data_IF_669337477847
#
_entry.id   IF_669337477847
#
_cell.length_a   1.000
_cell.length_b   1.000
_cell.length_c   1.000
_cell.angle_alpha   90.00
_cell.angle_beta   90.00
_cell.angle_gamma   90.00
#
_symmetry.space_group_name_H-M   'P 1'
#
loop_
_entity.id
_entity.type
_entity.pdbx_description
1 polymer ?
#
# COMPACT_ATOMS: atom_id res chain seq x y z
N UNK A 1 4.91 62.80 11.32
CA UNK A 1 3.91 61.05 11.42
C UNK A 1 3.57 60.70 10.21
N UNK A 2 4.64 59.80 9.40
CA UNK A 2 3.90 59.20 8.13
C UNK A 2 2.99 58.38 8.28
N UNK A 3 1.56 59.31 7.73
CA UNK A 3 0.80 58.49 7.48
C UNK A 3 0.20 57.80 5.85
N UNK A 4 1.43 56.94 5.71
CA UNK A 4 1.82 56.96 4.74
C UNK A 4 1.33 55.54 4.29
N UNK A 5 -0.04 54.80 3.85
CA UNK A 5 -0.40 53.69 3.15
C UNK A 5 0.31 53.04 2.42
N UNK A 6 0.34 51.60 2.40
CA UNK A 6 1.11 50.71 1.38
C UNK A 6 1.10 51.17 -0.42
N UNK A 7 2.10 51.09 -0.75
CA UNK A 7 2.14 51.78 -2.21
C UNK A 7 1.58 50.66 -3.38
N UNK A 8 1.30 50.89 -4.31
CA UNK A 8 0.52 49.36 -5.00
C UNK A 8 1.44 48.46 -5.69
N UNK A 9 3.19 49.13 -5.65
CA UNK A 9 3.90 47.28 -5.59
C UNK A 9 3.80 46.81 -4.55
N UNK A 10 4.42 47.40 -3.76
CA UNK A 10 4.36 46.82 -2.25
C UNK A 10 2.65 45.46 -2.03
N UNK A 11 1.78 45.71 -2.28
CA UNK A 11 0.45 45.43 -2.28
C UNK A 11 0.51 44.21 -3.49
N UNK A 12 1.38 44.45 -4.62
CA UNK A 12 1.56 43.15 -5.63
C UNK A 12 2.57 42.11 -5.41
N UNK A 13 3.95 42.77 -4.77
CA UNK A 13 4.83 41.91 -4.39
C UNK A 13 4.20 41.28 -2.60
N UNK A 14 3.34 41.53 -1.78
CA UNK A 14 2.67 40.98 -0.74
C UNK A 14 2.12 40.15 -1.23
N UNK A 15 1.08 40.00 -2.37
CA UNK A 15 0.22 39.21 -2.96
C UNK A 15 0.96 37.86 -3.91
N UNK A 16 2.19 38.29 -4.78
CA UNK A 16 2.61 37.06 -5.34
C UNK A 16 3.32 36.18 -4.24
N UNK A 17 4.12 36.47 -3.14
CA UNK A 17 4.70 36.09 -1.84
C UNK A 17 3.13 35.41 -1.65
N UNK A 18 2.42 35.67 -1.16
CA UNK A 18 1.23 34.62 -0.57
C UNK A 18 1.13 34.41 -1.76
N UNK A 19 0.70 34.09 -3.16
CA UNK A 19 0.49 33.15 -4.34
C UNK A 19 1.24 32.04 -3.93
N UNK A 20 3.16 32.24 -3.46
CA UNK A 20 4.05 31.43 -3.91
C UNK A 20 3.91 30.38 -2.28
N UNK A 21 3.45 31.03 -1.27
CA UNK A 21 3.45 30.32 -0.14
C UNK A 21 2.12 29.44 -0.14
N UNK A 22 1.04 29.66 -0.52
CA UNK A 22 -0.06 28.78 -0.57
C UNK A 22 -0.20 27.86 -1.79
N UNK A 23 0.86 28.17 -2.70
CA UNK A 23 0.76 26.57 -3.73
C UNK A 23 1.88 26.03 -3.22
N UNK A 24 2.45 26.42 -2.49
CA UNK A 24 3.67 25.45 -1.34
C UNK A 24 3.06 24.40 -0.43
N UNK A 25 1.99 25.18 0.13
CA UNK A 25 1.26 24.66 0.90
C UNK A 25 0.08 23.37 0.60
N UNK A 26 -0.19 23.62 -0.67
CA UNK A 26 -0.96 23.31 -1.78
C UNK A 26 -0.70 21.90 -2.22
N UNK A 27 0.72 21.75 -2.79
CA UNK A 27 2.02 21.18 -2.92
C UNK A 27 2.20 19.71 -1.79
N UNK A 28 1.96 20.67 -0.70
CA UNK A 28 2.41 19.71 0.60
C UNK A 28 1.42 18.54 0.62
N UNK A 29 -0.06 19.74 0.35
CA UNK A 29 -0.69 18.91 1.06
C UNK A 29 -1.42 17.56 0.02
N UNK A 30 -0.99 17.71 -1.18
CA UNK A 30 -1.21 16.58 -2.00
C UNK A 30 -0.54 15.48 -2.33
N UNK A 31 1.23 15.45 -1.50
CA UNK A 31 1.84 14.46 -1.16
C UNK A 31 1.40 13.77 -0.15
N UNK A 32 1.14 14.40 0.83
CA UNK A 32 0.47 13.97 2.30
C UNK A 32 -0.71 13.16 2.02
N UNK A 33 -1.47 13.96 0.77
CA UNK A 33 -2.65 12.95 0.62
C UNK A 33 -2.70 11.29 -0.39
N UNK A 34 -0.95 11.88 -0.87
CA UNK A 34 -0.70 10.57 -1.74
C UNK A 34 0.22 9.07 -0.73
N UNK A 35 0.90 9.83 0.33
CA UNK A 35 1.34 9.79 1.21
C UNK A 35 0.48 8.54 2.44
N UNK A 36 -0.76 8.95 2.47
CA UNK A 36 -2.09 8.50 3.32
C UNK A 36 -2.71 7.57 2.73
N UNK A 37 -2.99 7.45 1.53
CA UNK A 37 -3.67 6.25 0.53
C UNK A 37 -2.59 5.52 0.45
N UNK A 38 -1.57 5.69 0.09
CA UNK A 38 -0.18 4.27 0.02
C UNK A 38 -0.51 3.42 1.31
N UNK A 39 -0.16 4.07 2.12
CA UNK A 39 -0.17 3.89 3.85
C UNK A 39 -1.48 3.02 4.45
N UNK A 40 -2.38 3.51 3.94
CA UNK A 40 -3.28 2.86 3.59
C UNK A 40 -3.67 1.48 2.99
N UNK A 41 -3.43 1.54 1.76
CA UNK A 41 -3.44 0.32 0.85
C UNK A 41 -2.15 -0.43 1.33
N UNK A 42 -1.36 -0.24 1.46
CA UNK A 42 -0.10 -1.62 2.37
C UNK A 42 -0.70 -2.17 3.59
N UNK A 43 -1.21 -1.29 4.77
CA UNK A 43 -2.12 -1.80 5.63
C UNK A 43 -3.40 -2.62 5.33
N UNK A 44 -4.16 -2.16 4.59
CA UNK A 44 -5.28 -3.18 4.03
C UNK A 44 -4.52 -4.55 3.19
N UNK A 45 -3.87 -4.69 2.55
CA UNK A 45 -2.74 -5.49 2.08
C UNK A 45 -2.41 -6.17 2.67
N UNK A 46 -1.91 -5.90 3.55
CA UNK A 46 -0.74 -7.02 4.94
C UNK A 46 -1.80 -7.25 5.67
N UNK A 47 -2.92 -6.72 6.22
CA UNK A 47 -4.06 -7.76 6.58
C UNK A 47 -4.81 -8.53 6.01
N UNK A 48 -5.13 -8.64 4.68
CA UNK A 48 -5.55 -9.48 3.64
C UNK A 48 -4.62 -10.43 3.47
N UNK A 49 -3.35 -10.14 3.13
CA UNK A 49 -2.43 -11.37 3.31
C UNK A 49 -1.88 -12.17 4.43
N UNK A 50 -1.89 -11.71 5.37
CA UNK A 50 -1.87 -11.95 6.80
C UNK A 50 -3.10 -13.14 7.06
N UNK A 51 -4.60 -12.52 6.78
CA UNK A 51 -5.22 -13.56 7.13
C UNK A 51 -5.52 -14.48 6.34
N UNK A 52 -5.24 -14.42 4.72
CA UNK A 52 -4.92 -15.94 4.10
C UNK A 52 -4.19 -16.38 4.22
N UNK A 53 -2.85 -16.05 4.97
CA UNK A 53 -1.97 -16.65 5.49
C UNK A 53 -2.39 -17.70 6.53
N UNK A 54 -3.10 -17.23 7.58
CA UNK A 54 -4.03 -18.04 8.56
C UNK A 54 -4.90 -18.78 8.14
N UNK A 55 -5.53 -18.88 7.31
CA UNK A 55 -6.86 -19.66 6.55
C UNK A 55 -5.77 -21.05 5.87
N UNK A 56 -4.98 -20.50 5.12
CA UNK A 56 -4.01 -21.28 4.75
C UNK A 56 -3.18 -22.65 5.81
N UNK A 57 -2.59 -22.11 6.60
CA UNK A 57 -2.06 -22.41 8.10
C UNK A 57 -3.17 -23.79 8.57
N UNK A 58 -4.69 -23.35 8.61
CA UNK A 58 -5.49 -24.20 9.25
C UNK A 58 -5.99 -25.11 8.39
N UNK A 59 -5.82 -25.35 7.08
CA UNK A 59 -6.12 -26.66 5.77
C UNK A 59 -5.52 -27.56 6.30
N UNK A 60 -6.14 -28.92 5.83
CA UNK A 60 -5.76 -29.83 6.47
C UNK A 60 -6.64 -30.10 5.37
N UNK A 61 -5.81 -31.49 4.47
CA UNK A 61 -4.46 -32.06 4.43
C UNK A 61 -3.52 -30.62 3.80
N UNK A 62 -2.16 -30.86 3.75
CA UNK A 62 -1.62 -29.93 3.21
C UNK A 62 -1.53 -29.85 1.51
N UNK A 63 -1.53 -28.75 0.80
CA UNK A 63 -1.90 -28.56 -0.44
C UNK A 63 -0.34 -28.89 -1.21
N UNK A 64 -1.18 -29.65 -2.63
CA UNK A 64 0.32 -29.45 -3.27
C UNK A 64 1.23 -28.58 -3.49
N UNK A 65 2.33 -28.70 -4.06
CA UNK A 65 3.20 -27.81 -4.30
C UNK A 65 2.70 -27.30 -6.13
N UNK A 66 2.98 -25.80 -6.05
CA UNK A 66 1.99 -25.07 -7.02
C UNK A 66 1.39 -23.19 -6.60
N UNK A 67 0.96 -22.96 -8.12
CA UNK A 67 0.74 -21.63 -7.83
C UNK A 67 -0.97 -21.46 -7.59
N UNK A 68 -1.48 -20.69 -6.97
CA UNK A 68 -2.83 -20.39 -7.10
C UNK A 68 -2.99 -19.21 -6.87
N UNK A 69 -4.17 -19.16 -7.48
CA UNK A 69 -4.95 -17.80 -7.94
C UNK A 69 -5.99 -17.70 -6.62
N UNK A 70 -6.13 -16.57 -5.59
CA UNK A 70 -7.71 -16.53 -4.58
C UNK A 70 -8.19 -15.18 -5.38
N UNK A 71 -7.68 -15.08 -6.49
CA UNK A 71 -8.49 -13.73 -6.66
C UNK A 71 -8.87 -12.55 -6.36
N UNK A 72 -9.50 -11.23 -6.83
CA UNK A 72 -9.65 -10.28 -6.05
C UNK A 72 -10.41 -10.16 -5.41
N UNK A 73 -9.89 -8.72 -4.47
CA UNK A 73 -10.86 -7.83 -3.66
C UNK A 73 -10.62 -6.66 -3.97
N UNK A 74 -11.99 -6.12 -3.49
CA UNK A 74 -12.08 -3.96 -3.66
C UNK A 74 -12.38 -3.97 -2.29
N UNK A 75 -11.61 -2.72 -1.99
CA UNK A 75 -11.85 -2.23 -1.09
C UNK A 75 -11.51 -0.74 -1.16
N UNK A 76 -12.58 0.18 -0.71
CA UNK A 76 -12.30 1.66 -1.12
C UNK A 76 -11.93 2.12 -2.32
N UNK A 77 -12.59 1.40 -3.46
CA UNK A 77 -11.96 1.87 -4.75
C UNK A 77 -10.84 1.18 -5.35
N UNK A 78 -10.03 0.48 -4.38
CA UNK A 78 -8.58 -0.07 -4.75
C UNK A 78 -9.06 -1.68 -5.10
N UNK A 79 -8.81 -2.45 -6.33
CA UNK A 79 -8.52 -3.70 -6.04
C UNK A 79 -7.45 -4.43 -5.88
N UNK A 80 -7.26 -5.24 -4.82
CA UNK A 80 -6.17 -6.02 -4.07
C UNK A 80 -6.46 -7.16 -5.16
N UNK A 81 -5.44 -8.02 -5.71
CA UNK A 81 -5.00 -9.60 -5.87
C UNK A 81 -4.48 -10.33 -5.22
N UNK A 82 -4.43 -11.39 -5.11
CA UNK A 82 -4.52 -12.38 -4.08
C UNK A 82 -4.26 -13.45 -5.04
N UNK A 83 -2.47 -14.29 -4.59
CA UNK A 83 -2.35 -15.27 -5.02
C UNK A 83 -1.09 -15.95 -3.82
N UNK A 84 -1.00 -17.55 -4.02
CA UNK A 84 -0.28 -17.88 -3.04
C UNK A 84 0.68 -18.93 -4.17
N UNK A 85 1.64 -19.32 -3.32
CA UNK A 85 2.62 -20.62 -3.56
C UNK A 85 2.87 -21.03 -2.61
N UNK A 86 2.97 -22.74 -3.13
CA UNK A 86 2.94 -23.79 -1.80
C UNK A 86 4.19 -24.71 -2.21
N UNK A 87 4.86 -24.49 -1.97
CA UNK A 87 6.57 -25.30 -2.12
C UNK A 87 7.20 -25.93 -1.20
N UNK A 88 7.51 -27.30 -1.43
CA UNK A 88 8.19 -28.23 -0.95
C UNK A 88 9.05 -27.58 -0.11
N UNK A 89 9.41 -27.90 1.07
CA UNK A 89 10.69 -27.30 2.35
C UNK A 89 12.19 -27.77 2.06
N UNK A 90 13.10 -27.10 1.41
CA UNK A 90 14.01 -28.07 1.00
C UNK A 90 14.63 -28.52 2.04
N UNK A 91 14.81 -28.97 3.32
CA UNK A 91 14.93 -29.72 4.19
C UNK A 91 14.00 -30.38 5.17
N UNK A 92 13.00 -30.13 4.55
CA UNK A 92 12.11 -30.70 5.72
C UNK A 92 10.68 -31.14 4.30
N UNK A 93 10.76 -32.33 3.91
CA UNK A 93 10.32 -32.84 2.45
C UNK A 93 8.51 -33.12 3.26
N UNK A 94 8.01 -32.89 4.05
CA UNK A 94 7.00 -33.37 4.49
C UNK A 94 6.41 -31.85 5.08
N UNK A 95 7.00 -31.01 4.85
CA UNK A 95 6.47 -29.60 4.96
C UNK A 95 6.55 -28.76 4.29
N UNK A 96 5.56 -27.67 4.35
CA UNK A 96 5.32 -26.80 3.08
C UNK A 96 6.26 -25.41 3.41
N UNK A 97 6.37 -24.55 2.35
CA UNK A 97 7.15 -23.11 2.56
C UNK A 97 5.54 -22.72 2.09
N UNK A 98 4.67 -21.96 2.29
CA UNK A 98 3.17 -21.34 2.34
C UNK A 98 3.76 -19.87 2.01
N UNK A 99 3.47 -19.26 0.42
CA UNK A 99 4.10 -17.60 0.14
C UNK A 99 2.75 -17.05 -0.17
N UNK A 100 2.13 -16.09 0.42
CA UNK A 100 0.80 -15.31 -0.14
C UNK A 100 1.63 -13.99 -0.51
N UNK A 101 0.70 -13.74 -1.31
CA UNK A 101 1.65 -12.14 -1.88
C UNK A 101 -0.27 -11.34 -2.71
N UNK A 102 -0.25 -9.88 -1.97
CA UNK A 102 -1.18 -9.42 -2.49
C UNK A 102 -0.13 -7.95 -3.19
N UNK A 103 -0.95 -8.13 -4.22
CA UNK A 103 -0.90 -6.60 -5.21
C UNK A 103 -1.85 -5.82 -5.24
N UNK A 104 -1.68 -4.64 -5.88
CA UNK A 104 -2.57 -3.78 -5.91
C UNK A 104 -1.68 -2.64 -7.12
N UNK A 105 -2.56 -1.93 -7.61
CA UNK A 105 -2.58 -0.52 -8.63
C UNK A 105 -2.83 0.71 -8.66
N UNK A 106 -1.99 1.34 -7.92
CA UNK A 106 -2.70 2.83 -7.95
C UNK A 106 -2.05 3.63 -9.04
N UNK A 107 -0.24 4.27 -8.80
CA UNK A 107 -0.07 5.16 -9.92
C UNK A 107 1.09 3.90 -10.76
N UNK A 108 0.99 2.78 -9.94
CA UNK A 108 2.50 1.68 -10.13
C UNK A 108 1.80 0.40 -9.54
N UNK A 109 2.68 -0.18 -9.93
CA UNK A 109 2.11 -1.76 -9.31
C UNK A 109 2.95 -1.78 -8.18
N UNK A 110 1.96 -2.14 -6.83
CA UNK A 110 2.38 -2.80 -5.78
C UNK A 110 2.46 -4.33 -4.74
N UNK A 111 2.98 -4.51 -4.07
CA UNK A 111 2.85 -6.02 -3.64
C UNK A 111 3.62 -6.05 -2.34
N UNK A 112 2.97 -6.85 -1.89
CA UNK A 112 3.68 -7.40 -0.07
C UNK A 112 3.63 -8.74 -0.11
N UNK A 113 4.18 -9.45 0.33
CA UNK A 113 4.48 -11.01 0.48
C UNK A 113 4.42 -11.25 1.74
N UNK A 114 4.08 -12.63 2.16
CA UNK A 114 4.09 -12.83 3.59
C UNK A 114 4.12 -14.66 3.02
N UNK A 115 5.45 -15.12 3.77
CA UNK A 115 5.33 -16.45 4.12
C UNK A 115 5.66 -17.34 4.91
N UNK A 116 5.34 -18.43 5.54
CA UNK A 116 5.40 -19.58 6.63
C UNK A 116 6.09 -20.83 5.97
N UNK A 117 5.96 -21.24 6.99
CA UNK A 117 6.22 -23.12 7.21
C UNK A 117 5.38 -23.54 7.76
N UNK A 118 4.39 -24.67 7.31
CA UNK A 118 3.27 -25.48 7.63
C UNK A 118 3.66 -26.93 7.59
N UNK A 119 3.92 -27.67 8.79
CA UNK A 119 3.89 -29.16 9.21
C UNK A 119 2.68 -29.53 9.07
N UNK A 120 2.75 -31.03 8.70
CA UNK A 120 1.54 -31.71 8.30
C UNK A 120 0.77 -32.16 9.60
#
# INVERSE_FOLDING_TARGET
MNNKGFSLIEVLIALVILAIGILAIAGMQITSLRGNFFSDNIMQASILGQDRLEQLKTLSPLQNPGAYDDGFIAIRGTSFSMTHVVETHPDLPDSRVIRVTVGWRDTSDHSVSFSTVKSP
#
